data_IF_596078589478
#
_entry.id   IF_596078589478
#
_cell.length_a   1.000
_cell.length_b   1.000
_cell.length_c   1.000
_cell.angle_alpha   90.00
_cell.angle_beta   90.00
_cell.angle_gamma   90.00
#
_symmetry.space_group_name_H-M   'P 1'
#
loop_
_entity.id
_entity.type
_entity.pdbx_description
1 polymer ?
#
# COMPACT_ATOMS: atom_id res chain seq x y z
N UNK A 1 -19.60 26.74 -9.93
CA UNK A 1 -18.57 25.85 -10.62
C UNK A 1 -17.43 25.71 -9.67
N UNK A 2 -16.89 26.47 -8.67
CA UNK A 2 -15.81 27.01 -8.41
C UNK A 2 -15.74 25.74 -7.10
N UNK A 3 -16.86 25.30 -6.36
CA UNK A 3 -16.47 24.31 -5.44
C UNK A 3 -16.29 22.81 -5.71
N UNK A 4 -16.66 22.40 -7.46
CA UNK A 4 -16.68 21.47 -8.01
C UNK A 4 -15.14 21.23 -8.69
N UNK A 5 -14.59 22.75 -8.81
CA UNK A 5 -12.71 22.58 -9.16
C UNK A 5 -12.07 21.96 -7.99
N UNK A 6 -12.43 22.92 -7.06
CA UNK A 6 -11.96 22.72 -5.52
C UNK A 6 -11.54 21.19 -5.50
N UNK A 7 -13.21 20.79 -5.38
CA UNK A 7 -13.03 19.05 -4.80
C UNK A 7 -12.21 18.32 -5.66
N UNK A 8 -11.89 17.98 -7.14
CA UNK A 8 -11.77 17.59 -8.05
C UNK A 8 -10.45 18.00 -7.58
N UNK A 9 -9.97 18.94 -7.78
CA UNK A 9 -8.25 19.00 -7.40
C UNK A 9 -7.68 18.53 -6.08
N UNK A 10 -8.12 18.28 -5.21
CA UNK A 10 -8.39 17.59 -3.97
C UNK A 10 -7.87 16.36 -3.83
N UNK A 11 -9.16 15.65 -4.81
CA UNK A 11 -9.10 14.35 -5.25
C UNK A 11 -8.11 14.05 -6.28
N UNK A 12 -7.96 14.78 -7.34
CA UNK A 12 -7.19 14.13 -7.71
C UNK A 12 -4.86 14.26 -6.91
N UNK A 13 -5.22 15.55 -5.94
CA UNK A 13 -3.87 15.87 -4.91
C UNK A 13 -3.78 14.04 -4.66
N UNK A 14 -5.22 13.73 -3.79
CA UNK A 14 -5.24 12.50 -2.58
C UNK A 14 -4.33 11.12 -3.83
N UNK A 15 -5.25 10.89 -4.88
CA UNK A 15 -4.96 10.01 -5.81
C UNK A 15 -3.21 9.67 -5.76
N UNK A 16 -2.77 10.71 -5.69
CA UNK A 16 -1.56 10.97 -6.57
C UNK A 16 -0.30 10.85 -5.47
N UNK A 17 -0.99 11.38 -3.78
CA UNK A 17 -0.01 11.23 -2.77
C UNK A 17 -0.32 9.64 -2.45
N UNK A 18 -1.19 9.09 -2.65
CA UNK A 18 -1.80 7.73 -2.19
C UNK A 18 -0.56 6.62 -3.09
N UNK A 19 -0.71 7.18 -4.65
CA UNK A 19 0.17 6.35 -5.49
C UNK A 19 1.96 6.58 -4.97
N UNK A 20 2.30 7.68 -4.28
CA UNK A 20 3.76 7.53 -4.08
C UNK A 20 4.11 6.70 -3.20
N UNK A 21 2.79 7.05 -2.03
CA UNK A 21 2.97 6.29 -0.75
C UNK A 21 2.99 4.85 -0.76
N UNK A 22 1.88 4.16 -1.53
CA UNK A 22 1.66 2.80 -2.04
C UNK A 22 3.17 2.45 -2.90
N UNK A 23 3.94 3.35 -3.52
CA UNK A 23 4.91 2.93 -4.09
C UNK A 23 6.46 2.84 -2.99
N UNK A 24 6.32 4.18 -2.52
CA UNK A 24 7.60 3.83 -1.15
C UNK A 24 7.17 2.39 0.08
N UNK A 25 5.37 2.16 0.12
CA UNK A 25 5.20 1.11 0.68
C UNK A 25 5.90 -0.22 0.07
N UNK A 26 5.85 -0.45 -1.44
CA UNK A 26 5.86 -1.66 -1.89
C UNK A 26 8.03 -1.49 -1.84
N UNK A 27 8.45 -0.45 -1.99
CA UNK A 27 9.76 -0.69 -2.53
C UNK A 27 10.64 -0.82 -0.91
N UNK A 28 10.15 -1.14 0.27
CA UNK A 28 10.48 -0.97 1.60
C UNK A 28 9.33 -2.68 1.74
N UNK A 29 8.41 -3.04 1.05
CA UNK A 29 8.46 -4.34 1.41
C UNK A 29 9.39 -5.31 0.31
N UNK A 30 10.38 -4.50 -0.65
CA UNK A 30 11.43 -5.46 -1.38
C UNK A 30 12.64 -5.48 -0.21
N UNK A 31 12.68 -4.21 0.59
CA UNK A 31 14.24 -4.05 0.92
C UNK A 31 13.99 -4.91 2.23
N UNK A 32 12.44 -5.42 2.92
CA UNK A 32 12.18 -6.22 4.55
C UNK A 32 12.64 -7.68 3.45
N UNK A 33 11.66 -7.79 2.73
CA UNK A 33 12.39 -9.31 2.05
C UNK A 33 13.63 -10.09 1.89
N UNK A 34 14.63 -8.81 1.22
CA UNK A 34 16.31 -8.95 1.11
C UNK A 34 16.37 -8.92 2.52
N UNK A 35 16.16 -8.45 3.18
CA UNK A 35 16.54 -8.73 4.38
C UNK A 35 16.10 -9.46 5.74
N UNK A 36 15.10 -10.32 5.20
CA UNK A 36 14.33 -12.05 5.98
C UNK A 36 15.47 -12.58 5.59
N UNK A 37 16.03 -12.62 4.10
CA UNK A 37 16.78 -13.51 3.21
C UNK A 37 18.23 -13.57 4.00
N UNK A 38 18.89 -12.25 4.52
CA UNK A 38 20.27 -12.49 4.84
C UNK A 38 20.01 -13.01 6.67
N UNK A 39 18.96 -13.07 7.45
CA UNK A 39 18.98 -13.37 8.58
C UNK A 39 18.33 -15.22 8.25
N UNK A 40 17.86 -15.56 7.41
CA UNK A 40 17.65 -17.14 7.42
C UNK A 40 19.26 -17.78 6.90
N UNK A 41 20.07 -16.55 5.48
CA UNK A 41 21.11 -17.78 5.90
C UNK A 41 22.60 -17.50 6.77
N UNK A 42 21.95 -17.23 7.81
CA UNK A 42 22.74 -17.07 9.29
C UNK A 42 22.32 -17.63 10.16
N UNK A 43 20.70 -18.08 10.68
CA UNK A 43 20.56 -19.02 11.39
C UNK A 43 19.87 -20.08 10.95
N UNK A 44 20.05 -21.12 11.18
CA UNK A 44 19.49 -22.01 10.96
C UNK A 44 18.81 -22.91 12.26
N UNK A 45 17.94 -22.32 12.95
CA UNK A 45 17.46 -22.39 14.33
C UNK A 45 16.08 -22.75 13.49
N UNK A 46 15.43 -24.38 14.22
CA UNK A 46 14.02 -24.12 13.92
C UNK A 46 13.14 -23.57 14.09
N UNK A 47 12.98 -22.67 15.20
CA UNK A 47 12.52 -21.63 15.40
C UNK A 47 12.21 -20.69 14.92
N UNK A 48 13.55 -19.94 14.18
CA UNK A 48 13.45 -18.80 13.15
C UNK A 48 12.95 -19.41 11.79
N UNK A 49 12.92 -20.15 11.41
CA UNK A 49 12.58 -21.08 10.65
C UNK A 49 10.55 -20.26 9.92
N UNK A 50 10.14 -20.72 11.23
CA UNK A 50 8.70 -20.62 11.63
C UNK A 50 8.19 -19.11 11.06
N UNK A 51 8.92 -18.40 12.08
CA UNK A 51 8.74 -17.00 11.86
C UNK A 51 9.08 -16.12 10.03
N UNK A 52 9.83 -16.79 9.64
CA UNK A 52 10.72 -16.61 8.63
C UNK A 52 9.77 -16.58 7.43
N UNK A 53 8.87 -18.03 7.41
CA UNK A 53 7.52 -18.64 6.53
C UNK A 53 6.38 -17.25 6.49
N UNK A 54 6.11 -17.03 7.75
CA UNK A 54 5.02 -16.28 8.24
C UNK A 54 5.36 -14.56 7.48
N UNK A 55 6.98 -14.52 8.05
CA UNK A 55 6.77 -12.84 7.13
C UNK A 55 6.84 -12.91 5.40
N UNK A 56 7.27 -14.18 4.99
CA UNK A 56 7.21 -14.11 3.84
C UNK A 56 5.95 -13.97 3.02
N UNK A 57 5.16 -15.07 3.72
CA UNK A 57 3.42 -14.72 3.30
C UNK A 57 2.80 -13.31 3.59
N UNK A 58 3.11 -12.87 4.61
CA UNK A 58 2.42 -11.28 5.17
C UNK A 58 2.96 -10.49 3.94
N UNK A 59 4.50 -10.13 3.28
CA UNK A 59 4.84 -9.46 2.63
C UNK A 59 4.53 -9.68 1.18
N UNK A 60 4.14 -10.62 0.56
CA UNK A 60 3.24 -11.30 -0.16
C UNK A 60 2.20 -10.71 -0.55
N UNK A 61 1.06 -11.03 0.49
CA UNK A 61 -0.08 -10.25 1.05
C UNK A 61 0.08 -8.91 0.80
N UNK A 62 0.89 -8.62 1.47
CA UNK A 62 1.16 -6.86 1.11
C UNK A 62 1.19 -6.29 0.02
N UNK A 63 2.08 -6.48 -0.74
CA UNK A 63 2.50 -6.54 -1.88
C UNK A 63 1.18 -6.88 -3.10
N UNK A 64 0.63 -7.60 -2.72
CA UNK A 64 -0.84 -7.76 -3.51
C UNK A 64 -1.78 -6.47 -3.24
N UNK A 65 -2.26 -6.50 -2.37
CA UNK A 65 -3.02 -5.48 -1.89
C UNK A 65 -2.42 -3.95 -2.26
N UNK A 66 -1.14 -3.56 -1.95
CA UNK A 66 -0.76 -2.30 -2.56
C UNK A 66 -0.96 -2.30 -4.56
N UNK A 67 -0.80 -3.35 -5.21
CA UNK A 67 -0.69 -3.28 -6.30
C UNK A 67 -2.08 -3.58 -7.01
N UNK A 68 -3.57 -3.59 -5.87
CA UNK A 68 -4.55 -3.86 -5.98
C UNK A 68 -5.26 -2.05 -5.49
N UNK A 69 -4.73 -1.29 -4.83
CA UNK A 69 -5.36 -0.28 -4.31
C UNK A 69 -4.47 0.96 -5.68
N UNK A 70 -2.85 0.51 -5.95
CA UNK A 70 -2.49 1.02 -7.25
C UNK A 70 -3.22 1.44 -8.07
N UNK A 71 -3.69 0.10 -9.01
CA UNK A 71 -4.85 -0.06 -9.85
C UNK A 71 -6.28 0.68 -9.40
N UNK A 72 -6.74 0.34 -8.61
CA UNK A 72 -8.08 1.27 -8.33
C UNK A 72 -7.51 3.14 -8.20
N UNK A 73 -6.50 3.21 -7.72
CA UNK A 73 -5.93 4.71 -7.88
C UNK A 73 -5.67 5.26 -9.20
N UNK A 74 -5.02 4.71 -9.98
CA UNK A 74 -5.01 4.88 -11.46
C UNK A 74 -5.99 4.78 -12.15
N UNK A 75 -7.09 3.80 -12.07
CA UNK A 75 -8.51 3.32 -12.35
C UNK A 75 -9.59 5.22 -11.89
N UNK A 76 -9.15 5.64 -11.07
CA UNK A 76 -10.00 6.59 -10.61
C UNK A 76 -9.61 8.26 -11.23
N UNK A 77 -8.34 8.02 -11.26
CA UNK A 77 -7.45 8.97 -12.19
C UNK A 77 -7.97 9.43 -13.50
N UNK A 78 -8.11 8.14 -14.21
CA UNK A 78 -8.59 8.17 -15.25
C UNK A 78 -10.17 8.89 -15.75
N UNK A 79 -10.57 8.04 -14.78
CA UNK A 79 -12.10 8.45 -14.47
C UNK A 79 -12.42 10.03 -14.34
N UNK A 80 -11.40 10.55 -13.42
CA UNK A 80 -11.66 12.30 -13.41
C UNK A 80 -11.24 12.73 -14.78
N UNK A 81 -9.93 12.46 -15.48
CA UNK A 81 -9.51 13.29 -16.50
C UNK A 81 -10.28 12.96 -17.84
N UNK A 82 -11.21 11.69 -18.05
CA UNK A 82 -12.36 11.62 -18.91
C UNK A 82 -13.70 12.50 -18.41
N UNK A 83 -13.84 12.78 -16.98
CA UNK A 83 -14.87 13.62 -16.61
C UNK A 83 -14.42 14.89 -17.12
N UNK A 84 -13.12 15.42 -16.51
CA UNK A 84 -12.94 16.69 -17.29
C UNK A 84 -13.13 17.20 -18.56
N UNK A 85 -13.20 15.93 -19.30
CA UNK A 85 -12.94 16.33 -20.95
C UNK A 85 -14.38 16.81 -21.24
N UNK A 86 -15.18 15.35 -20.49
CA UNK A 86 -16.89 15.69 -21.31
C UNK A 86 -17.44 16.68 -20.12
N UNK A 87 -16.95 17.44 -19.50
CA UNK A 87 -18.31 18.44 -18.78
C UNK A 87 -19.06 17.78 -18.03
N UNK A 88 -19.39 16.39 -18.15
CA UNK A 88 -20.38 15.39 -17.52
C UNK A 88 -19.72 14.73 -16.47
N UNK A 89 -19.68 15.35 -15.24
CA UNK A 89 -19.26 15.17 -14.08
C UNK A 89 -20.45 13.95 -13.70
N UNK A 90 -20.68 13.00 -14.17
CA UNK A 90 -21.42 11.65 -13.84
C UNK A 90 -21.11 11.09 -12.90
N UNK A 91 -22.65 11.05 -12.01
CA UNK A 91 -22.77 10.53 -10.51
C UNK A 91 -22.21 8.91 -10.48
N UNK A 92 -21.46 8.59 -11.42
CA UNK A 92 -20.59 7.30 -11.75
C UNK A 92 -19.49 7.22 -10.82
N UNK A 93 -19.06 8.73 -10.25
CA UNK A 93 -17.79 8.71 -9.62
C UNK A 93 -18.21 8.25 -8.01
N UNK A 94 -19.18 8.70 -7.79
CA UNK A 94 -19.72 8.01 -6.06
C UNK A 94 -20.04 7.27 -5.43
N UNK A 95 -20.58 6.23 -6.79
CA UNK A 95 -20.60 4.84 -6.29
C UNK A 95 -19.98 3.73 -6.68
N UNK A 96 -18.84 3.71 -5.77
CA UNK A 96 -18.25 2.48 -5.28
C UNK A 96 -18.23 1.87 -3.80
N UNK A 97 -18.96 1.16 -3.70
CA UNK A 97 -19.09 0.96 -2.36
C UNK A 97 -17.83 0.29 -1.70
N UNK A 98 -17.62 0.88 -0.53
CA UNK A 98 -16.35 1.41 0.26
C UNK A 98 -15.59 2.31 -0.32
N UNK A 99 -15.66 4.03 0.27
CA UNK A 99 -14.98 4.69 -0.11
C UNK A 99 -13.31 4.10 -0.46
N UNK A 100 -12.29 4.16 -1.68
CA UNK A 100 -10.85 3.92 -1.69
C UNK A 100 -9.73 4.86 -0.66
N UNK A 101 -10.94 5.77 0.30
CA UNK A 101 -10.28 6.19 1.36
C UNK A 101 -10.16 5.66 2.43
N UNK A 102 -11.04 4.57 2.82
CA UNK A 102 -11.21 3.80 4.31
C UNK A 102 -10.18 2.24 3.65
N UNK A 103 -10.28 2.17 2.30
CA UNK A 103 -9.02 0.83 1.74
C UNK A 103 -7.89 1.72 2.27
N UNK A 104 -7.59 2.95 1.82
CA UNK A 104 -5.97 2.75 1.66
C UNK A 104 -6.08 3.41 3.40
N UNK A 105 -6.99 3.96 4.48
CA UNK A 105 -6.38 3.84 5.97
C UNK A 105 -6.38 2.51 6.54
N UNK A 106 -6.72 1.91 6.02
CA UNK A 106 -6.83 0.57 6.54
C UNK A 106 -5.86 -0.59 6.47
N UNK A 107 -5.28 -0.24 4.70
CA UNK A 107 -3.99 -0.22 4.57
C UNK A 107 -2.93 -0.01 5.22
N UNK A 108 -2.72 1.64 5.08
CA UNK A 108 -1.73 1.76 6.17
C UNK A 108 -1.50 1.42 7.38
N UNK A 109 -2.58 1.40 8.65
CA UNK A 109 -2.56 1.30 9.34
C UNK A 109 -1.95 -0.50 9.64
N UNK A 110 -2.56 -1.62 8.69
CA UNK A 110 -1.99 -2.57 8.69
C UNK A 110 -0.28 -2.67 8.36
N UNK A 111 -0.39 -1.99 7.14
CA UNK A 111 1.16 -2.11 6.67
C UNK A 111 2.49 -1.36 7.99
N UNK A 112 1.72 0.16 8.81
CA UNK A 112 3.09 0.49 9.93
C UNK A 112 2.57 -0.86 10.67
N UNK A 113 1.58 -1.82 11.23
CA UNK A 113 1.61 -2.34 12.40
C UNK A 113 2.64 -3.89 11.74
N UNK A 114 2.26 -3.97 10.57
CA UNK A 114 3.66 -5.23 9.83
C UNK A 114 4.70 -4.82 10.18
N UNK A 115 5.29 -3.15 9.70
CA UNK A 115 6.59 -3.15 9.71
C UNK A 115 7.03 -2.65 11.38
N UNK A 116 6.49 -2.63 12.41
CA UNK A 116 6.89 -2.49 13.62
C UNK A 116 7.58 -4.22 13.87
N UNK A 117 6.03 -4.56 13.65
CA UNK A 117 6.16 -6.81 13.75
C UNK A 117 8.02 -6.56 13.41
N UNK A 118 8.41 -6.69 11.79
CA UNK A 118 9.67 -6.94 11.20
C UNK A 118 10.44 -6.43 11.82
N UNK A 119 10.73 -4.86 12.27
CA UNK A 119 11.45 -4.29 13.03
C UNK A 119 12.08 -4.79 13.73
N UNK A 120 11.12 -5.40 14.95
CA UNK A 120 11.42 -5.97 16.29
C UNK A 120 11.64 -7.32 15.67
N UNK A 121 11.09 -8.52 14.82
CA UNK A 121 12.39 -9.48 14.70
C UNK A 121 14.06 -9.17 13.83
N UNK A 122 14.00 -8.15 13.22
CA UNK A 122 15.34 -7.87 12.73
C UNK A 122 15.90 -7.42 13.57
N UNK A 123 15.36 -6.86 14.57
CA UNK A 123 16.29 -6.37 16.06
C UNK A 123 16.87 -7.62 17.06
N UNK A 124 15.81 -8.36 17.02
CA UNK A 124 16.11 -9.89 17.93
C UNK A 124 17.35 -10.52 17.26
N UNK A 125 17.29 -10.84 15.87
CA UNK A 125 18.37 -11.48 15.04
C UNK A 125 19.29 -10.94 14.30
N UNK A 126 19.39 -9.91 14.39
CA UNK A 126 20.64 -9.42 14.00
C UNK A 126 21.98 -8.71 14.97
N UNK A 127 21.60 -8.46 16.24
CA UNK A 127 21.89 -8.31 17.11
C UNK A 127 23.14 -9.00 18.07
N UNK A 128 23.02 -10.37 17.03
CA UNK A 128 23.58 -11.60 17.60
C UNK A 128 24.87 -11.50 16.22
#
# INVERSE_FOLDING_TARGET
>A
MQTKVRYLSDLKFNLETWRRELRFHFDEMDTFQEKLEEVASREFGQGARKSLENFQNRIMIEKSAIAKLKHRCKAKLRNIHLADYNESIDGRLRNEQTSLKDDMRQYIKMHYDLKEEMMDYFSEYLQN
#
